data_IF_959211163311
#
_entry.id   IF_959211163311
#
_cell.length_a   1.000
_cell.length_b   1.000
_cell.length_c   1.000
_cell.angle_alpha   90.00
_cell.angle_beta   90.00
_cell.angle_gamma   90.00
#
_symmetry.space_group_name_H-M   'P 1'
#
loop_
_entity.id
_entity.type
_entity.pdbx_description
1 polymer ?
#
# COMPACT_ATOMS: atom_id res chain seq x y z
N UNK A 1 2.36 -13.77 -13.70
CA UNK A 1 3.51 -13.07 -13.29
C UNK A 1 4.76 -14.35 -12.64
N UNK A 2 6.02 -13.67 -13.51
CA UNK A 2 7.10 -15.13 -12.40
C UNK A 2 7.55 -14.24 -11.34
N UNK A 3 7.68 -15.22 -10.60
CA UNK A 3 8.58 -14.87 -9.26
C UNK A 3 9.72 -14.33 -8.91
N UNK A 4 10.09 -13.50 -8.59
CA UNK A 4 11.33 -13.23 -8.52
C UNK A 4 12.56 -14.03 -7.99
N UNK A 5 13.84 -14.35 -8.04
CA UNK A 5 14.34 -15.71 -7.45
C UNK A 5 15.53 -14.70 -6.60
N UNK A 6 14.85 -14.02 -6.00
CA UNK A 6 15.85 -12.91 -4.95
C UNK A 6 15.46 -14.10 -3.73
N UNK A 7 16.96 -14.09 -2.50
CA UNK A 7 17.25 -14.64 -1.59
C UNK A 7 16.10 -14.35 -0.28
N UNK A 8 15.53 -15.18 0.43
CA UNK A 8 14.64 -14.61 1.63
C UNK A 8 16.01 -14.58 2.78
N UNK A 9 16.58 -13.30 3.55
CA UNK A 9 17.04 -13.92 4.36
C UNK A 9 16.11 -13.87 5.95
N UNK A 10 17.40 -14.29 6.72
CA UNK A 10 17.00 -14.83 8.04
C UNK A 10 15.88 -15.97 8.52
N UNK A 11 15.27 -16.51 7.16
CA UNK A 11 14.35 -17.75 7.51
C UNK A 11 15.13 -18.69 8.38
N UNK A 12 14.02 -19.21 9.10
CA UNK A 12 14.36 -20.50 9.66
C UNK A 12 14.40 -21.27 9.40
N UNK A 13 15.11 -22.18 9.07
CA UNK A 13 14.95 -23.56 8.78
C UNK A 13 15.03 -24.71 10.44
N UNK A 14 14.48 -25.44 10.00
CA UNK A 14 14.29 -26.56 11.43
C UNK A 14 14.22 -27.89 10.28
N UNK A 15 15.44 -28.92 11.11
CA UNK A 15 15.40 -30.09 10.22
C UNK A 15 15.10 -30.90 11.88
N UNK A 16 13.97 -31.78 12.12
CA UNK A 16 12.79 -32.80 12.78
C UNK A 16 13.40 -34.10 12.50
N UNK A 17 13.22 -34.73 14.32
CA UNK A 17 12.94 -36.24 13.63
C UNK A 17 14.13 -36.99 14.28
N UNK A 18 14.80 -37.69 13.68
CA UNK A 18 15.67 -38.49 14.23
C UNK A 18 16.95 -37.86 15.06
N UNK A 19 16.75 -36.63 14.99
CA UNK A 19 17.58 -35.68 15.80
C UNK A 19 16.92 -34.20 15.32
N UNK A 20 17.51 -32.89 16.14
CA UNK A 20 16.55 -31.25 15.88
C UNK A 20 17.79 -30.87 15.50
N UNK A 21 17.61 -30.04 14.67
CA UNK A 21 18.72 -29.34 13.90
C UNK A 21 18.09 -27.65 13.45
N UNK A 22 18.93 -26.77 13.72
CA UNK A 22 18.16 -25.52 13.16
C UNK A 22 19.27 -24.61 12.43
N UNK A 23 19.13 -23.85 11.31
CA UNK A 23 19.94 -22.85 10.79
C UNK A 23 18.98 -21.74 10.45
N UNK A 24 19.74 -20.31 9.53
CA UNK A 24 18.69 -19.78 8.86
C UNK A 24 19.60 -19.67 7.53
N UNK A 25 18.35 -19.08 6.76
CA UNK A 25 19.06 -18.17 5.81
C UNK A 25 19.82 -16.72 5.12
N UNK A 26 20.87 -17.15 4.41
CA UNK A 26 21.63 -16.32 4.55
C UNK A 26 21.22 -15.15 3.34
N UNK A 27 21.98 -13.89 2.95
CA UNK A 27 21.20 -12.44 2.62
C UNK A 27 20.70 -12.95 0.61
N UNK A 28 21.67 -14.24 0.14
CA UNK A 28 21.02 -14.87 -0.84
C UNK A 28 19.95 -16.05 -1.14
N UNK A 29 19.26 -16.51 0.40
CA UNK A 29 18.76 -17.20 0.81
C UNK A 29 19.31 -18.90 0.78
N UNK A 30 20.64 -18.85 0.71
CA UNK A 30 21.07 -20.15 0.92
C UNK A 30 21.24 -20.51 2.39
N UNK A 31 20.78 -22.14 2.35
CA UNK A 31 20.96 -22.48 3.95
C UNK A 31 21.71 -23.99 3.66
N UNK A 32 22.21 -24.28 4.51
CA UNK A 32 22.92 -25.67 4.70
C UNK A 32 22.60 -26.75 6.16
N UNK A 33 23.15 -27.88 5.47
CA UNK A 33 22.68 -28.63 7.66
C UNK A 33 24.30 -29.39 7.29
N UNK A 34 24.95 -30.03 7.83
CA UNK A 34 26.05 -30.72 7.92
C UNK A 34 26.12 -31.53 8.90
N UNK A 35 26.94 -32.40 8.49
CA UNK A 35 26.74 -33.75 9.67
C UNK A 35 25.92 -34.88 10.18
N UNK A 36 24.75 -34.57 9.22
CA UNK A 36 23.22 -35.08 9.73
C UNK A 36 23.27 -36.38 9.65
N UNK A 37 23.15 -37.06 10.78
CA UNK A 37 23.12 -38.81 11.29
C UNK A 37 22.06 -39.43 10.24
N UNK A 38 22.15 -40.44 9.67
CA UNK A 38 21.29 -41.00 9.04
C UNK A 38 19.82 -40.92 9.27
N UNK A 39 18.91 -41.05 9.28
CA UNK A 39 17.67 -40.94 10.41
C UNK A 39 16.05 -40.60 9.05
N UNK A 40 14.67 -40.41 9.80
CA UNK A 40 14.10 -40.18 9.40
C UNK A 40 13.88 -38.40 9.58
N UNK A 41 13.37 -37.35 9.16
CA UNK A 41 13.59 -36.29 9.18
C UNK A 41 12.44 -35.22 8.26
N UNK A 42 11.94 -34.49 8.88
CA UNK A 42 11.87 -33.41 8.38
C UNK A 42 11.99 -31.83 8.18
N UNK A 43 11.94 -31.49 7.11
CA UNK A 43 12.81 -29.80 6.77
C UNK A 43 11.96 -28.91 6.80
N UNK A 44 11.73 -27.82 7.15
CA UNK A 44 10.39 -26.96 7.40
C UNK A 44 10.52 -25.47 7.87
N UNK A 45 10.75 -25.03 6.65
CA UNK A 45 11.35 -23.20 6.67
C UNK A 45 9.87 -22.65 7.57
N UNK A 46 10.50 -21.08 8.45
CA UNK A 46 9.70 -20.40 8.85
C UNK A 46 10.23 -19.29 9.30
N UNK A 47 9.35 -18.05 9.01
CA UNK A 47 9.76 -16.99 8.99
C UNK A 47 8.10 -16.01 9.46
N UNK A 48 8.86 -15.47 11.04
CA UNK A 48 8.43 -14.69 12.13
C UNK A 48 8.82 -13.24 12.68
N UNK A 49 9.48 -12.88 12.17
CA UNK A 49 9.73 -11.85 12.20
C UNK A 49 9.35 -10.55 11.20
N UNK A 50 9.42 -9.74 12.17
CA UNK A 50 8.59 -8.36 10.92
C UNK A 50 9.18 -7.34 10.06
N UNK A 51 10.52 -7.83 10.19
CA UNK A 51 11.31 -7.52 9.17
C UNK A 51 11.08 -8.29 7.64
N UNK A 52 12.12 -6.92 6.57
CA UNK A 52 11.59 -7.39 5.62
C UNK A 52 10.29 -7.20 4.75
N UNK A 53 9.18 -6.57 5.58
CA UNK A 53 7.89 -6.97 4.90
C UNK A 53 7.84 -4.94 4.41
N UNK A 54 8.29 -5.13 3.06
CA UNK A 54 7.92 -4.20 1.88
C UNK A 54 7.12 -4.71 0.96
N UNK A 55 7.13 -3.88 -0.12
CA UNK A 55 6.32 -3.95 -1.79
C UNK A 55 4.42 -4.62 -1.04
N UNK A 56 3.62 -3.95 -0.43
CA UNK A 56 2.62 -4.20 0.10
C UNK A 56 2.14 -3.04 -0.48
N UNK A 57 0.96 -2.78 -1.50
CA UNK A 57 0.86 -0.74 -1.65
C UNK A 57 -0.48 -1.27 -1.76
N UNK A 58 -1.52 -0.22 -2.55
CA UNK A 58 -2.92 0.18 -3.14
C UNK A 58 -2.70 -0.70 -4.27
N UNK A 59 -1.24 -1.09 -5.32
CA UNK A 59 -1.47 -1.75 -6.23
C UNK A 59 -1.88 -3.10 -6.61
N UNK A 60 -0.99 -4.04 -5.00
CA UNK A 60 -1.58 -5.03 -4.89
C UNK A 60 -2.75 -5.88 -4.64
N UNK A 61 -3.40 -4.52 -4.14
CA UNK A 61 -4.86 -4.75 -3.58
C UNK A 61 -5.58 -4.04 -4.96
N UNK A 62 -5.19 -3.58 -6.02
CA UNK A 62 -5.68 -3.14 -7.40
C UNK A 62 -5.93 -4.78 -8.33
N UNK A 63 -4.77 -5.64 -8.02
CA UNK A 63 -4.41 -7.13 -8.57
C UNK A 63 -5.23 -8.12 -7.64
N UNK A 64 -5.46 -8.12 -6.58
CA UNK A 64 -6.83 -8.69 -6.29
C UNK A 64 -8.31 -8.61 -6.70
N UNK A 65 -8.31 -6.85 -6.77
CA UNK A 65 -9.83 -6.82 -7.47
C UNK A 65 -10.20 -7.01 -8.48
N UNK A 66 -8.74 -6.86 -9.23
CA UNK A 66 -9.21 -7.72 -10.91
C UNK A 66 -9.14 -9.02 -10.90
N UNK A 67 -8.47 -9.72 -10.30
CA UNK A 67 -8.70 -10.89 -10.50
C UNK A 67 -10.38 -11.36 -9.21
N UNK A 68 -10.85 -10.47 -8.43
CA UNK A 68 -12.22 -10.96 -8.32
C UNK A 68 -13.11 -10.48 -9.50
N UNK A 69 -13.34 -9.81 -10.04
CA UNK A 69 -13.61 -9.30 -11.54
C UNK A 69 -13.30 -9.87 -12.53
N UNK A 70 -12.36 -10.78 -12.74
CA UNK A 70 -11.77 -11.54 -13.58
C UNK A 70 -11.38 -10.97 -15.18
N UNK A 71 -11.27 -9.68 -14.65
CA UNK A 71 -9.98 -9.17 -15.33
C UNK A 71 -8.72 -9.61 -15.67
N UNK A 72 -7.87 -9.96 -14.59
CA UNK A 72 -6.70 -10.94 -14.16
C UNK A 72 -6.51 -11.50 -13.30
N UNK A 73 -6.22 -12.79 -14.08
CA UNK A 73 -6.44 -14.27 -13.27
C UNK A 73 -4.74 -14.36 -12.46
N UNK A 74 -4.81 -13.64 -11.02
CA UNK A 74 -4.01 -14.35 -10.47
C UNK A 74 -3.43 -15.87 -10.02
N UNK A 75 -2.92 -16.28 -10.55
CA UNK A 75 -2.14 -17.80 -10.27
C UNK A 75 -1.03 -17.95 -9.29
N UNK A 76 -1.11 -19.41 -8.81
CA UNK A 76 0.45 -19.85 -8.29
C UNK A 76 0.59 -19.03 -6.84
N UNK A 77 2.35 -18.65 -7.04
CA UNK A 77 2.50 -18.29 -5.92
C UNK A 77 1.90 -16.40 -5.25
N UNK A 78 1.28 -15.39 -6.68
CA UNK A 78 0.50 -14.60 -7.10
C UNK A 78 -1.05 -14.74 -5.88
N UNK A 79 -1.86 -16.17 -6.54
CA UNK A 79 -2.97 -16.13 -5.89
C UNK A 79 -2.72 -16.41 -4.03
N UNK A 80 -1.29 -17.11 -3.78
CA UNK A 80 -1.81 -17.39 -2.39
C UNK A 80 -1.13 -16.23 -1.21
N UNK A 81 -0.23 -15.21 -2.08
CA UNK A 81 -0.12 -14.11 -1.88
C UNK A 81 -1.23 -12.78 -1.84
N UNK A 82 -2.31 -13.07 -2.42
CA UNK A 82 -3.40 -12.38 -2.25
C UNK A 82 -4.46 -12.96 -1.34
N UNK A 83 -4.53 -13.95 -0.85
CA UNK A 83 -5.54 -14.74 0.29
C UNK A 83 -4.64 -14.49 1.17
N UNK A 84 -4.81 -13.08 1.93
CA UNK A 84 -4.07 -12.72 2.50
C UNK A 84 -4.80 -13.21 4.20
N UNK A 85 -5.83 -13.45 4.34
CA UNK A 85 -6.54 -13.84 5.29
C UNK A 85 -7.02 -15.77 5.60
N UNK A 86 -5.88 -16.02 4.27
CA UNK A 86 -5.59 -18.25 4.47
C UNK A 86 -7.38 -18.64 4.40
N UNK A 87 -8.45 -17.74 3.66
CA UNK A 87 -9.57 -18.72 3.20
C UNK A 87 -9.99 -19.45 2.81
N UNK A 88 -9.10 -19.39 1.82
CA UNK A 88 -8.63 -20.70 0.74
C UNK A 88 -9.63 -19.80 -0.53
N UNK A 89 -9.85 -18.26 -0.68
CA UNK A 89 -10.33 -18.03 -2.05
C UNK A 89 -10.23 -16.56 -1.68
N UNK A 90 -9.96 -15.63 -2.95
CA UNK A 90 -9.04 -14.44 -3.19
C UNK A 90 -10.51 -13.59 -3.09
N UNK A 91 -10.65 -12.42 -2.63
CA UNK A 91 -12.00 -12.01 -2.28
C UNK A 91 -11.37 -10.59 -2.19
N UNK A 92 -12.82 -9.86 -2.25
CA UNK A 92 -12.56 -8.44 -2.17
C UNK A 92 -11.91 -7.81 -0.36
N UNK A 93 -12.70 -9.18 0.61
CA UNK A 93 -12.09 -8.80 1.45
C UNK A 93 -10.48 -8.46 1.94
N UNK A 94 -9.33 -9.77 1.34
CA UNK A 94 -8.24 -9.56 0.76
C UNK A 94 -7.47 -8.32 0.36
N UNK A 95 -8.57 -7.38 -0.31
CA UNK A 95 -8.22 -6.47 -1.30
C UNK A 95 -7.64 -5.01 -0.57
N UNK A 96 -9.13 -5.03 0.40
CA UNK A 96 -9.57 -4.14 1.60
C UNK A 96 -8.13 -4.13 2.87
N UNK A 97 -7.68 -5.56 3.06
CA UNK A 97 -6.51 -5.85 3.80
C UNK A 97 -5.21 -4.95 3.91
N UNK A 98 -5.12 -5.61 2.56
CA UNK A 98 -4.07 -4.69 1.85
C UNK A 98 -3.91 -3.37 1.66
N UNK A 99 -5.00 -2.96 1.43
CA UNK A 99 -4.88 -1.76 1.12
C UNK A 99 -4.90 -0.48 2.85
N UNK A 100 -5.49 -1.36 3.62
CA UNK A 100 -5.29 -0.66 5.00
C UNK A 100 -4.05 -1.21 5.49
N UNK A 101 -2.95 -2.01 4.70
CA UNK A 101 -1.65 -2.36 5.43
C UNK A 101 -0.86 -1.46 4.72
N UNK A 102 -1.01 -1.22 3.51
CA UNK A 102 -0.32 -0.04 2.45
C UNK A 102 -0.03 1.50 3.31
N UNK A 103 -1.47 2.07 3.84
CA UNK A 103 -1.21 2.78 4.32
C UNK A 103 -0.86 2.48 6.22
N UNK A 104 -1.30 1.73 6.71
CA UNK A 104 -0.35 1.42 8.05
C UNK A 104 -1.67 1.56 9.33
N UNK A 105 -3.17 1.18 8.83
CA UNK A 105 -4.07 1.18 9.38
C UNK A 105 -4.16 -0.13 10.06
N UNK A 106 -3.55 -1.40 9.28
CA UNK A 106 -3.58 -2.86 10.31
C UNK A 106 -1.90 -3.10 9.91
N UNK A 107 -1.78 -3.85 11.44
CA UNK A 107 -0.38 -4.73 11.56
C UNK A 107 -0.58 -5.77 10.91
N UNK A 108 0.72 -6.35 10.94
CA UNK A 108 0.69 -7.96 10.50
C UNK A 108 1.17 -8.55 11.66
N UNK A 109 0.78 -9.97 11.65
CA UNK A 109 0.32 -10.82 10.19
C UNK A 109 -1.79 -10.41 10.44
N UNK A 110 -1.84 -10.25 8.94
CA UNK A 110 -3.13 -10.18 8.46
C UNK A 110 -4.20 -10.69 9.44
N UNK A 111 -5.05 -10.19 9.39
CA UNK A 111 -6.80 -11.44 10.06
C UNK A 111 -6.80 -12.46 10.10
N UNK A 112 -6.77 -13.43 10.82
CA UNK A 112 -6.90 -15.09 10.28
C UNK A 112 -5.55 -15.64 9.73
N UNK A 113 -4.54 -14.54 9.55
CA UNK A 113 -2.71 -15.33 9.39
C UNK A 113 -2.22 -15.63 10.41
N UNK A 114 -1.68 -17.02 10.46
CA UNK A 114 -0.79 -17.36 11.41
C UNK A 114 1.04 -16.33 10.97
N UNK A 115 1.03 -16.00 10.05
CA UNK A 115 2.66 -15.90 9.75
C UNK A 115 2.19 -15.05 8.12
N UNK A 116 3.19 -13.90 7.77
CA UNK A 116 3.34 -13.52 6.71
C UNK A 116 3.59 -14.09 5.71
N UNK A 117 4.74 -14.76 6.15
CA UNK A 117 5.64 -15.52 5.31
C UNK A 117 4.69 -17.08 5.31
N UNK A 118 4.56 -17.25 3.76
CA UNK A 118 3.97 -18.58 3.49
C UNK A 118 5.09 -19.01 2.51
N UNK A 119 5.28 -21.16 2.82
CA UNK A 119 6.38 -21.38 2.22
C UNK A 119 5.53 -22.74 1.49
N UNK A 120 5.92 -22.61 -0.14
CA UNK A 120 5.98 -23.95 -0.43
C UNK A 120 7.08 -24.40 -1.37
N UNK A 121 7.18 -25.86 -1.46
CA UNK A 121 6.39 -26.52 -0.37
C UNK A 121 6.45 -25.68 1.08
N UNK A 122 5.48 -26.50 1.89
CA UNK A 122 5.61 -26.33 3.49
C UNK A 122 6.61 -27.01 4.20
N UNK A 123 6.93 -27.93 3.74
CA UNK A 123 8.03 -29.15 4.32
C UNK A 123 8.66 -30.32 3.18
N UNK A 124 9.95 -30.45 3.40
CA UNK A 124 10.32 -31.89 2.72
C UNK A 124 10.79 -33.28 4.10
N UNK A 125 10.33 -34.22 3.23
CA UNK A 125 10.09 -35.45 4.50
C UNK A 125 11.25 -36.14 3.66
N UNK A 126 11.59 -37.05 4.73
CA UNK A 126 13.11 -37.44 4.27
C UNK A 126 13.04 -39.08 5.03
N UNK A 127 12.81 -40.17 4.60
CA UNK A 127 12.26 -41.56 4.99
C UNK A 127 13.20 -42.72 4.54
N UNK A 128 14.52 -42.80 4.66
CA UNK A 128 15.23 -42.07 5.51
C UNK A 128 16.28 -41.28 4.70
N UNK A 129 17.05 -39.95 5.41
CA UNK A 129 17.94 -39.47 4.77
C UNK A 129 19.04 -40.39 4.61
N UNK A 130 19.19 -40.61 3.64
CA UNK A 130 20.38 -41.49 3.59
C UNK A 130 21.93 -41.06 2.69
N UNK A 131 21.94 -39.73 2.10
CA UNK A 131 23.11 -39.49 1.19
C UNK A 131 22.16 -37.66 1.01
N UNK A 132 23.42 -37.04 0.73
CA UNK A 132 23.15 -35.21 0.52
C UNK A 132 22.65 -35.48 -0.36
N UNK A 133 21.87 -34.22 0.24
CA UNK A 133 20.53 -33.53 -0.55
C UNK A 133 20.78 -32.52 -1.35
N UNK A 134 20.52 -32.07 -2.11
CA UNK A 134 20.83 -30.14 -3.04
C UNK A 134 19.28 -30.25 -3.52
N UNK A 135 18.89 -28.82 -3.57
CA UNK A 135 17.87 -28.49 -4.63
C UNK A 135 16.17 -28.71 -3.42
N UNK A 136 16.79 -28.44 -2.51
CA UNK A 136 15.45 -28.73 -1.06
C UNK A 136 15.00 -26.79 -1.50
N UNK A 137 14.65 -26.14 -2.47
CA UNK A 137 14.80 -25.06 -2.76
C UNK A 137 13.27 -24.57 -2.10
N UNK A 138 12.80 -23.64 -1.19
CA UNK A 138 11.69 -23.30 -0.85
C UNK A 138 11.17 -21.81 -1.02
N UNK A 139 10.10 -22.04 -2.02
CA UNK A 139 9.19 -20.17 -2.32
C UNK A 139 8.76 -19.74 -1.20
N UNK A 140 9.05 -18.97 -0.50
CA UNK A 140 8.65 -17.69 -0.09
C UNK A 140 7.98 -17.05 -0.71
N UNK A 141 6.44 -16.30 -0.52
CA UNK A 141 5.77 -16.22 -0.65
C UNK A 141 5.01 -14.94 0.73
N UNK A 142 5.20 -13.69 0.27
CA UNK A 142 4.83 -12.56 1.34
C UNK A 142 3.19 -12.51 1.18
N UNK A 143 2.51 -13.15 1.77
CA UNK A 143 0.90 -12.05 1.90
C UNK A 143 0.98 -11.01 1.79
N UNK A 144 -0.06 -10.74 0.89
CA UNK A 144 -0.27 -9.17 0.46
C UNK A 144 0.67 -8.47 -0.75
N UNK A 145 1.40 -8.95 -1.17
CA UNK A 145 2.05 -8.83 -2.41
C UNK A 145 2.34 -9.99 -3.65
N UNK A 146 0.59 -9.71 -4.49
CA UNK A 146 0.69 -10.68 -5.46
C UNK A 146 1.39 -10.11 -6.74
N UNK A 147 1.72 -8.74 -6.74
CA UNK A 147 2.78 -8.21 -7.53
C UNK A 147 3.96 -9.46 -8.00
N UNK A 148 4.66 -9.19 -6.97
CA UNK A 148 6.01 -10.17 -6.58
C UNK A 148 6.65 -9.11 -6.56
N UNK A 149 6.69 -7.56 -6.26
CA UNK A 149 7.99 -6.87 -6.50
C UNK A 149 8.90 -6.61 -4.88
N UNK A 150 8.22 -7.44 -4.08
CA UNK A 150 9.76 -7.54 -2.80
C UNK A 150 10.93 -7.81 -3.00
N UNK A 151 11.58 -7.02 -2.30
CA UNK A 151 13.02 -7.31 -2.20
C UNK A 151 13.75 -6.96 -0.92
N UNK A 152 15.13 -7.85 -0.95
CA UNK A 152 15.81 -7.69 0.32
C UNK A 152 16.24 -6.23 0.69
N UNK A 153 16.44 -5.51 -0.37
CA UNK A 153 17.03 -4.55 0.07
C UNK A 153 15.93 -3.54 0.18
N UNK A 154 14.58 -3.39 0.00
CA UNK A 154 13.80 -2.76 0.00
C UNK A 154 13.23 -1.22 -0.86
N UNK A 155 14.27 -1.95 -2.41
CA UNK A 155 14.68 -1.31 -3.44
C UNK A 155 13.79 -1.57 -4.57
N UNK A 156 12.22 -1.07 -5.21
CA UNK A 156 11.78 -1.26 -6.00
C UNK A 156 12.58 -1.43 -7.59
N UNK A 157 12.41 -2.52 -7.78
CA UNK A 157 13.21 -2.63 -9.21
C UNK A 157 12.73 -1.70 -10.36
N UNK A 158 12.74 -1.05 -10.46
CA UNK A 158 11.89 0.14 -11.99
C UNK A 158 12.22 -0.21 -13.09
N UNK A 159 11.36 -0.53 -14.07
CA UNK A 159 11.88 -0.74 -14.96
C UNK A 159 12.08 0.74 -15.49
N UNK A 160 12.69 1.12 -16.92
CA UNK A 160 12.75 2.47 -17.39
C UNK A 160 11.89 2.74 -17.73
N UNK A 161 12.17 4.35 -16.89
CA UNK A 161 11.19 5.35 -17.20
C UNK A 161 10.45 5.84 -18.11
N UNK A 162 9.16 5.61 -18.46
CA UNK A 162 8.80 6.05 -19.79
C UNK A 162 8.23 7.52 -19.43
N UNK A 163 8.77 8.50 -20.71
CA UNK A 163 9.23 10.22 -20.24
C UNK A 163 7.75 10.61 -19.98
N UNK A 164 7.12 10.09 -20.09
CA UNK A 164 5.39 10.89 -19.93
C UNK A 164 5.34 10.14 -17.82
N UNK A 165 4.47 11.45 -17.34
CA UNK A 165 4.26 11.50 -16.11
C UNK A 165 2.85 11.99 -16.10
N UNK A 166 2.26 11.10 -15.08
CA UNK A 166 1.15 11.83 -14.38
C UNK A 166 1.22 12.97 -13.37
N UNK A 167 0.62 13.98 -13.70
CA UNK A 167 0.22 15.08 -12.72
C UNK A 167 -0.37 14.80 -11.51
N UNK A 168 0.05 15.17 -9.85
CA UNK A 168 -0.95 15.26 -9.27
C UNK A 168 -0.83 17.09 -8.50
N UNK A 169 -1.51 17.39 -8.19
CA UNK A 169 -1.75 19.10 -7.76
C UNK A 169 -2.92 18.93 -6.51
N UNK A 170 -2.15 19.85 -5.39
CA UNK A 170 -2.77 20.69 -4.42
C UNK A 170 -3.46 21.98 -5.18
N UNK A 171 -4.10 22.30 -4.39
CA UNK A 171 -4.53 23.47 -4.66
C UNK A 171 -3.81 25.07 -3.75
N UNK A 172 -4.06 26.23 -4.12
CA UNK A 172 -3.58 27.50 -3.25
C UNK A 172 -5.19 28.06 -2.68
N UNK A 173 -5.62 27.66 -1.42
CA UNK A 173 -7.11 27.79 -0.79
C UNK A 173 -6.86 28.67 0.08
N UNK A 174 -7.68 29.47 0.52
CA UNK A 174 -8.32 30.20 2.19
C UNK A 174 -9.50 29.48 2.47
N UNK A 175 -9.35 29.40 4.01
CA UNK A 175 -10.61 29.21 4.40
C UNK A 175 -10.60 30.52 6.22
N UNK A 176 -11.53 30.02 6.90
CA UNK A 176 -12.34 30.64 7.74
C UNK A 176 -11.41 29.57 9.37
N UNK A 177 -11.15 30.59 10.29
CA UNK A 177 -10.72 29.63 11.61
C UNK A 177 -11.94 28.94 12.36
N UNK A 178 -11.94 28.07 12.31
CA UNK A 178 -12.78 27.03 13.13
C UNK A 178 -13.88 26.30 11.86
N UNK A 179 -13.67 26.95 10.69
CA UNK A 179 -14.18 26.24 9.65
C UNK A 179 -14.03 24.83 9.07
N UNK A 180 -14.49 24.29 7.90
CA UNK A 180 -14.06 22.52 7.35
C UNK A 180 -13.84 23.34 6.37
N UNK A 181 -12.86 23.06 5.40
CA UNK A 181 -12.40 23.16 4.21
C UNK A 181 -12.64 21.82 3.15
N UNK A 182 -12.80 21.79 2.19
CA UNK A 182 -12.62 20.25 1.28
C UNK A 182 -11.39 20.59 0.43
N UNK A 183 -10.36 19.75 0.67
CA UNK A 183 -8.95 20.38 -0.31
C UNK A 183 -9.00 19.12 -1.12
N UNK A 184 -9.10 19.21 -2.70
CA UNK A 184 -8.80 18.14 -3.70
C UNK A 184 -7.46 17.88 -4.04
N UNK A 185 -7.35 16.79 -4.17
CA UNK A 185 -6.08 16.50 -4.80
C UNK A 185 -6.43 15.92 -6.20
N UNK A 186 -5.53 16.78 -7.18
CA UNK A 186 -6.30 16.91 -8.27
C UNK A 186 -4.87 16.19 -9.39
N UNK A 187 -5.81 15.48 -10.37
CA UNK A 187 -4.72 14.62 -11.15
C UNK A 187 -4.91 14.81 -12.41
N UNK A 188 -3.80 14.83 -13.06
CA UNK A 188 -3.64 14.92 -14.82
C UNK A 188 -3.11 13.87 -15.79
N UNK A 189 -3.63 13.14 -16.64
CA UNK A 189 -2.19 12.00 -17.33
C UNK A 189 -2.58 13.22 -19.04
N UNK A 190 -1.01 13.60 -19.06
CA UNK A 190 -0.92 13.88 -20.24
C UNK A 190 -0.52 12.25 -21.81
N UNK A 191 -1.05 13.19 -22.68
CA UNK A 191 -0.89 12.10 -23.99
C UNK A 191 -1.88 10.68 -23.70
N UNK A 192 -1.30 9.79 -23.98
CA UNK A 192 -2.07 8.44 -24.21
C UNK A 192 -1.71 7.17 -23.75
N UNK A 193 -0.94 7.38 -22.57
CA UNK A 193 -0.69 6.56 -21.32
C UNK A 193 -1.65 5.94 -21.05
N UNK A 194 -1.81 4.64 -20.85
CA UNK A 194 -2.80 3.69 -20.01
C UNK A 194 -2.36 4.18 -18.47
N UNK A 195 -3.84 4.69 -17.84
CA UNK A 195 -4.02 5.24 -16.56
C UNK A 195 -3.85 4.02 -15.85
N UNK A 196 -3.01 3.83 -14.26
CA UNK A 196 -3.15 3.35 -13.11
C UNK A 196 -4.02 3.23 -12.55
N UNK A 197 -4.08 2.59 -12.08
CA UNK A 197 -5.33 1.18 -11.09
C UNK A 197 -5.26 1.53 -9.62
N UNK A 198 -4.07 2.48 -9.09
CA UNK A 198 -3.76 2.57 -8.22
C UNK A 198 -3.43 3.90 -7.72
N UNK A 199 -3.19 4.32 -6.30
CA UNK A 199 -2.54 5.56 -6.03
C UNK A 199 -1.80 5.03 -4.43
N UNK A 200 -0.47 5.44 -4.10
CA UNK A 200 -0.23 5.37 -2.71
C UNK A 200 0.41 6.88 -2.43
N UNK A 201 -0.34 7.92 -1.35
CA UNK A 201 0.23 9.65 -1.59
C UNK A 201 0.44 9.50 -0.32
N UNK A 202 1.21 10.42 0.03
CA UNK A 202 1.78 10.64 1.34
C UNK A 202 1.55 12.50 1.22
N UNK A 203 0.29 13.00 1.93
CA UNK A 203 0.12 14.88 1.96
C UNK A 203 0.57 14.92 3.33
N UNK A 204 1.85 15.76 3.49
CA UNK A 204 2.03 17.26 4.21
C UNK A 204 1.67 17.80 4.96
N UNK A 205 1.09 18.70 6.18
CA UNK A 205 0.35 19.60 6.96
C UNK A 205 1.23 19.75 7.85
N UNK A 206 1.12 20.84 8.12
CA UNK A 206 1.00 21.61 9.48
C UNK A 206 -0.39 21.02 10.59
N UNK A 207 -0.34 20.06 11.47
CA UNK A 207 -1.15 19.70 12.30
C UNK A 207 -1.83 20.73 13.62
N UNK A 208 -0.59 22.08 13.59
CA UNK A 208 -0.98 23.07 14.43
C UNK A 208 -2.05 24.00 13.67
N UNK A 209 -2.60 24.12 12.55
CA UNK A 209 -2.88 24.81 11.65
C UNK A 209 -4.40 24.20 11.26
N UNK A 210 -4.25 22.75 10.72
CA UNK A 210 -5.45 22.22 10.22
C UNK A 210 -5.31 20.68 11.04
N UNK A 211 -6.25 19.96 11.27
CA UNK A 211 -6.36 18.29 11.70
C UNK A 211 -7.39 17.62 10.17
N UNK A 212 -7.01 16.39 10.13
CA UNK A 212 -8.01 15.58 9.40
C UNK A 212 -9.03 15.36 9.60
N UNK A 213 -10.13 15.36 8.62
CA UNK A 213 -11.58 15.10 9.56
C UNK A 213 -11.77 13.71 8.49
N UNK A 214 -11.28 13.35 7.43
CA UNK A 214 -12.55 12.35 6.56
C UNK A 214 -11.22 12.74 5.17
N UNK A 215 -11.16 11.43 4.32
CA UNK A 215 -10.59 11.21 2.67
C UNK A 215 -11.41 10.70 2.12
N UNK A 216 -12.32 11.07 1.38
CA UNK A 216 -13.52 10.65 0.08
C UNK A 216 -12.58 10.64 -1.47
N UNK A 217 -13.42 9.64 -1.65
CA UNK A 217 -12.98 9.62 -3.31
C UNK A 217 -13.31 10.64 -4.05
N UNK A 218 -12.46 11.34 -5.07
CA UNK A 218 -13.02 12.30 -5.92
C UNK A 218 -14.13 11.44 -7.13
N UNK A 219 -14.11 12.45 -7.92
CA UNK A 219 -15.02 12.26 -9.26
C UNK A 219 -14.23 11.12 -10.28
N UNK A 220 -13.18 11.64 -10.29
CA UNK A 220 -12.45 10.72 -11.18
C UNK A 220 -11.89 8.84 -11.08
N UNK A 221 -12.33 8.89 -9.48
CA UNK A 221 -12.44 7.49 -9.23
C UNK A 221 -13.58 7.08 -8.16
N UNK A 222 -14.97 7.18 -8.40
CA UNK A 222 -15.77 7.42 -7.73
C UNK A 222 -16.42 5.76 -7.01
N UNK A 223 -15.91 4.99 -7.42
CA UNK A 223 -16.19 3.49 -7.04
C UNK A 223 -14.94 2.62 -6.38
N UNK A 224 -13.72 3.28 -6.40
CA UNK A 224 -12.19 2.68 -5.96
C UNK A 224 -12.43 2.76 -4.47
N UNK A 225 -12.16 1.36 -3.91
CA UNK A 225 -11.60 1.28 -3.08
C UNK A 225 -10.39 2.18 -1.83
N UNK A 226 -10.70 2.74 -0.71
CA UNK A 226 -10.42 4.00 -0.48
C UNK A 226 -9.64 4.02 1.14
N UNK A 227 -8.12 3.85 1.35
CA UNK A 227 -7.89 3.59 3.05
C UNK A 227 -7.15 5.34 2.91
N UNK A 228 -6.82 5.50 4.45
CA UNK A 228 -6.02 6.55 4.69
C UNK A 228 -5.54 6.59 6.64
N UNK A 229 -4.85 6.76 6.64
CA UNK A 229 -4.45 7.16 8.12
C UNK A 229 -3.52 8.80 7.83
N UNK A 230 -4.00 9.17 9.08
CA UNK A 230 -3.65 10.60 9.57
C UNK A 230 -2.58 10.24 10.70
N UNK A 231 -1.41 10.63 10.36
CA UNK A 231 -0.42 11.02 11.95
C UNK A 231 -0.49 12.25 12.14
N UNK A 232 -1.16 12.74 13.31
CA UNK A 232 -1.81 14.26 13.26
C UNK A 232 -0.52 14.68 14.39
N UNK A 233 0.78 13.65 14.52
CA UNK A 233 1.99 14.19 15.37
C UNK A 233 2.81 14.77 14.94
N UNK A 234 3.20 13.78 13.28
CA UNK A 234 3.70 13.82 12.10
C UNK A 234 3.63 15.23 11.05
N UNK A 235 2.10 15.05 11.50
CA UNK A 235 1.31 16.42 10.10
C UNK A 235 1.25 15.23 8.88
N UNK A 236 1.45 13.65 9.02
CA UNK A 236 1.35 13.22 7.71
C UNK A 236 -0.15 12.12 7.58
N UNK A 237 -0.65 12.95 6.30
CA UNK A 237 -1.75 11.79 5.85
C UNK A 237 -1.44 10.87 4.68
N UNK A 238 -1.34 9.62 5.17
CA UNK A 238 -1.28 8.50 4.11
C UNK A 238 -2.75 7.72 3.48
N UNK A 239 -2.61 8.07 2.04
CA UNK A 239 -3.73 7.54 1.35
C UNK A 239 -3.66 6.51 0.65
N UNK A 240 -4.12 5.38 0.43
CA UNK A 240 -4.10 4.53 -0.85
C UNK A 240 -5.36 4.34 -1.51
N UNK A 241 -5.80 4.45 -2.96
CA UNK A 241 -7.03 4.16 -3.49
C UNK A 241 -6.55 3.00 -4.57
N UNK A 242 -7.42 2.31 -4.77
CA UNK A 242 -7.57 1.30 -5.58
C UNK A 242 -8.30 0.81 -6.07
N UNK A 243 -8.73 0.13 -7.67
CA UNK A 243 -9.63 -0.54 -8.17
C UNK A 243 -9.29 -0.92 -9.41
N UNK A 244 -10.28 -1.95 -10.20
CA UNK A 244 -10.38 -3.10 -10.74
C UNK A 244 -9.99 -2.29 -12.39
N UNK A 245 -10.47 -0.76 -12.67
CA UNK A 245 -10.18 -0.31 -14.21
C UNK A 245 -9.56 0.70 -13.66
N UNK A 246 -8.96 1.71 -14.58
CA UNK A 246 -8.47 2.84 -14.73
C UNK A 246 -9.24 3.66 -14.29
N UNK A 247 -9.45 4.87 -13.85
CA UNK A 247 -9.76 6.19 -13.69
C UNK A 247 -10.96 6.31 -14.42
N UNK A 248 -12.25 7.06 -14.50
CA UNK A 248 -13.21 7.21 -15.69
C UNK A 248 -13.27 8.40 -16.66
N UNK A 249 -11.87 9.11 -15.97
CA UNK A 249 -11.13 10.39 -16.93
C UNK A 249 -9.90 10.68 -16.81
N UNK A 250 -9.22 11.46 -17.90
CA UNK A 250 -8.04 11.59 -17.76
C UNK A 250 -7.75 12.70 -16.71
N UNK A 251 -8.45 13.24 -16.26
CA UNK A 251 -8.03 14.46 -15.14
C UNK A 251 -9.62 14.64 -14.03
N UNK A 252 -9.18 14.78 -13.41
CA UNK A 252 -10.52 14.99 -11.87
C UNK A 252 -9.67 14.87 -11.08
N UNK A 253 -10.95 15.06 -10.17
CA UNK A 253 -10.70 14.74 -8.42
C UNK A 253 -10.07 13.34 -8.44
N UNK A 254 -8.88 13.57 -7.31
CA UNK A 254 -8.78 11.85 -7.18
C UNK A 254 -8.90 11.60 -5.71
N UNK A 255 -8.54 12.14 -5.04
CA UNK A 255 -9.18 12.34 -3.55
C UNK A 255 -9.16 13.62 -3.00
N UNK A 256 -10.09 13.76 -1.93
CA UNK A 256 -11.34 15.01 -1.56
C UNK A 256 -10.44 15.12 0.09
N UNK A 257 -9.89 15.48 0.32
CA UNK A 257 -9.27 15.55 2.15
C UNK A 257 -10.16 16.72 2.77
N UNK A 258 -11.25 16.78 3.82
CA UNK A 258 -11.90 17.52 4.53
C UNK A 258 -11.01 17.90 5.66
N UNK A 259 -10.51 18.85 6.10
CA UNK A 259 -9.55 19.32 6.99
C UNK A 259 -11.10 20.47 8.15
N UNK A 260 -10.64 20.43 9.50
CA UNK A 260 -10.77 20.99 10.48
C UNK A 260 -9.89 22.45 9.92
N UNK A 261 -10.46 23.50 10.38
CA UNK A 261 -9.38 24.52 10.43
C UNK A 261 -9.04 25.07 11.69
N UNK A 262 -7.67 24.61 12.33
CA UNK A 262 -7.64 24.89 13.71
C UNK A 262 -6.77 26.36 14.13
N UNK A 263 -5.68 26.92 13.11
CA UNK A 263 -5.28 28.00 13.50
C UNK A 263 -5.93 29.45 13.39
N UNK A 264 -4.97 30.45 14.23
CA UNK A 264 -5.86 32.09 13.83
C UNK A 264 -5.57 32.58 12.37
N UNK A 265 -6.29 33.61 12.37
CA UNK A 265 -5.93 34.33 11.17
C UNK A 265 -4.56 34.57 10.68
N UNK A 266 -4.15 34.43 9.51
CA UNK A 266 -2.42 34.77 9.40
C UNK A 266 -1.80 33.58 9.53
N UNK A 267 -2.24 32.85 9.93
CA UNK A 267 -1.45 31.32 9.69
C UNK A 267 -2.00 30.29 8.59
N UNK A 268 -0.57 29.61 8.06
CA UNK A 268 -0.69 28.65 7.09
C UNK A 268 -0.16 27.35 6.87
N UNK A 269 -0.79 26.14 6.60
CA UNK A 269 -0.06 25.39 6.43
C UNK A 269 0.25 25.29 4.88
N UNK A 270 1.37 24.50 4.06
CA UNK A 270 1.59 24.49 3.13
C UNK A 270 1.28 22.67 3.34
N UNK A 271 0.98 22.33 1.79
CA UNK A 271 0.28 21.24 1.53
C UNK A 271 1.29 20.74 0.48
N UNK A 272 2.02 19.44 0.89
CA UNK A 272 2.90 19.07 0.10
C UNK A 272 2.78 17.22 0.38
N UNK A 273 3.01 16.86 -1.49
CA UNK A 273 2.59 15.50 -1.33
C UNK A 273 4.32 14.85 -1.65
N UNK A 274 4.29 13.88 -1.13
CA UNK A 274 5.62 12.68 -1.82
C UNK A 274 4.66 10.79 -2.06
N UNK A 275 4.85 10.34 -3.16
CA UNK A 275 4.84 9.19 -3.66
C UNK A 275 4.99 7.98 -3.03
N UNK A 276 4.05 7.05 -2.33
CA UNK A 276 4.38 5.78 -2.06
C UNK A 276 4.79 5.38 -3.24
N UNK A 277 3.77 4.82 -4.08
CA UNK A 277 3.52 3.94 -5.48
C UNK A 277 2.58 4.50 -6.08
N UNK A 278 2.96 4.66 -7.72
CA UNK A 278 1.63 5.07 -8.47
C UNK A 278 1.03 3.60 -9.23
N UNK A 279 1.81 3.13 -9.79
CA UNK A 279 1.65 1.20 -9.56
C UNK A 279 3.00 0.95 -10.63
N UNK A 280 3.26 -0.47 -9.69
CA UNK A 280 4.62 -0.89 -10.13
C UNK A 280 5.10 -1.01 -11.14
N UNK A 281 4.18 -0.25 -12.57
CA UNK A 281 5.26 -0.46 -13.70
C UNK A 281 5.24 0.84 -14.44
N UNK A 282 6.15 0.81 -15.37
CA UNK A 282 6.62 1.64 -15.84
C UNK A 282 6.38 2.95 -16.50
N UNK A 283 5.53 3.79 -15.36
CA UNK A 283 5.23 4.96 -15.77
C UNK A 283 6.39 5.98 -15.04
N UNK A 284 6.92 6.93 -15.41
CA UNK A 284 7.65 7.88 -14.63
C UNK A 284 7.50 8.74 -13.62
N UNK A 285 7.58 8.62 -13.07
CA UNK A 285 7.52 9.67 -10.74
C UNK A 285 6.54 10.53 -11.27
N UNK A 286 5.10 10.56 -10.99
CA UNK A 286 4.30 11.70 -11.08
C UNK A 286 5.28 13.04 -10.95
N UNK A 287 4.50 14.29 -11.49
CA UNK A 287 5.05 15.55 -11.45
C UNK A 287 4.07 16.20 -10.36
N UNK A 288 4.90 16.54 -9.47
CA UNK A 288 3.93 16.87 -7.88
C UNK A 288 4.02 18.32 -7.82
N UNK A 289 2.81 18.85 -7.99
CA UNK A 289 2.77 20.11 -7.23
C UNK A 289 1.54 20.65 -6.12
N UNK A 290 2.71 21.43 -5.36
CA UNK A 290 2.18 21.39 -3.87
C UNK A 290 1.45 22.52 -4.17
N UNK A 291 0.26 22.70 -2.82
CA UNK A 291 -0.58 23.98 -2.53
C UNK A 291 -0.01 24.63 -1.80
N UNK A 292 -1.76 25.36 -0.52
CA UNK A 292 -0.84 25.20 0.80
C UNK A 292 -2.50 25.99 0.52
N UNK A 293 -2.73 25.95 2.48
CA UNK A 293 -4.34 26.39 2.77
C UNK A 293 -3.66 27.73 3.64
N UNK A 294 -4.29 28.65 3.80
CA UNK A 294 -4.08 30.16 4.75
C UNK A 294 -5.32 30.50 5.70
N UNK A 295 -5.46 30.39 6.61
CA UNK A 295 -6.41 31.15 7.30
C UNK A 295 -7.18 32.32 7.47
N UNK A 296 -7.55 32.97 6.43
CA UNK A 296 -7.88 34.20 6.22
C UNK A 296 -8.77 35.38 7.33
N UNK A 297 -8.52 36.23 7.54
CA UNK A 297 -9.59 37.12 8.24
C UNK A 297 -10.80 36.80 8.23
N UNK A 298 -11.71 36.40 9.67
CA UNK A 298 -13.12 36.43 9.74
C UNK A 298 -14.02 37.30 8.74
N UNK A 299 -14.43 36.91 7.49
CA UNK A 299 -15.28 37.15 6.86
C UNK A 299 -16.67 37.82 7.93
N UNK A 300 -16.27 38.80 8.22
CA UNK A 300 -17.20 39.95 8.65
C UNK A 300 -18.71 40.23 7.80
N UNK A 301 -19.19 39.04 7.79
CA UNK A 301 -20.14 39.61 6.95
C UNK A 301 -21.56 40.33 7.85
N UNK A 302 -21.86 41.48 7.64
CA UNK A 302 -22.21 42.28 8.75
C UNK A 302 -23.70 41.75 8.65
N UNK A 303 -24.39 41.27 9.85
CA UNK A 303 -25.89 40.40 10.03
C UNK A 303 -26.32 41.72 9.69
N UNK A 304 -27.11 42.06 8.40
CA UNK A 304 -27.84 42.54 7.94
C UNK A 304 -29.87 42.43 8.41
N UNK A 305 -30.48 43.30 9.25
CA UNK A 305 -31.19 43.13 9.52
C UNK A 305 -32.71 44.05 8.38
N UNK A 306 -33.26 43.06 7.82
CA UNK A 306 -34.15 43.42 7.10
C UNK A 306 -35.72 43.76 7.81
N UNK A 307 -36.00 45.07 7.17
CA UNK A 307 -37.40 45.03 7.68
C UNK A 307 -37.78 45.26 6.57
N UNK A 308 -39.12 44.43 6.69
CA UNK A 308 -40.11 44.54 5.63
C UNK A 308 -40.70 45.19 5.75
N UNK A 309 -40.70 46.37 4.44
CA UNK A 309 -42.35 47.37 4.78
C UNK A 309 -43.31 46.69 4.03
N UNK A 310 -44.14 46.04 4.80
CA UNK A 310 -45.56 45.69 4.61
C UNK A 310 -46.03 47.19 4.46
N UNK A 311 -46.67 47.51 3.01
CA UNK A 311 -47.35 48.55 3.57
C UNK A 311 -48.89 48.10 3.52
N UNK A 312 -49.91 48.69 4.06
CA UNK A 312 -50.96 48.52 4.44
C UNK A 312 -52.08 48.35 2.93
#
# INVERSE_FOLDING_TARGET
MGGNQLGVPTTKLTLAGTQSLNTSSGQDGAYAFSNIPKGNYTLTPAKTDKNHINGISSYDAALVLKHVVKLETLQGPAAIAADVDQSGTISSLDAAYILQKSVGLIDVPFPNASAIWVFAPSTYSYNPLGSDQTGQDFTAILLGDPSGNWSPSGGVTLGDPVSTTVMLSLPEMETASGERVRVPVSFQVPGDIELPTSFDLIVTYDPSVVSVVEVQNGDAIPDWSLAFHADETLGHLKIGVSGDHPPVSRSGELVVVTFDTLGDSGEATALTMTMGSVEETELAEPSLQSGQLRVGEESSQPNRIFLPLVHR
#
